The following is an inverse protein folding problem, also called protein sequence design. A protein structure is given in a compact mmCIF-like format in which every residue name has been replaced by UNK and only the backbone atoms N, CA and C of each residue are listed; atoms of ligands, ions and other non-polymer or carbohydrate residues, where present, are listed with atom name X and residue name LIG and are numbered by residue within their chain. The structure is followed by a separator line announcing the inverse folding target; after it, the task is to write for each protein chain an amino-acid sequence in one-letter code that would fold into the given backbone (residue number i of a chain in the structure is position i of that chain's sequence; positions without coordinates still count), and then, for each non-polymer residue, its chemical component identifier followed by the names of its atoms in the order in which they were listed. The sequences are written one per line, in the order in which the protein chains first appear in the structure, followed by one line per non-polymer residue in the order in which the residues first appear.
data_IF_203784914975
#
_entry.id   IF_203784914975
#
_cell.length_a   1.000
_cell.length_b   1.000
_cell.length_c   1.000
_cell.angle_alpha   90.00
_cell.angle_beta   90.00
_cell.angle_gamma   90.00
#
_symmetry.space_group_name_H-M   'P 1'
#
loop_
_entity.id
_entity.type
_entity.pdbx_description
1 polymer ?
#
# COMPACT_ATOMS: atom_id res chain seq x y z
N UNK A 1 18.44 7.87 4.64
CA UNK A 1 17.62 6.65 5.01
C UNK A 1 15.96 6.83 3.85
N UNK A 2 15.78 5.76 3.34
CA UNK A 2 14.33 6.00 2.76
C UNK A 2 13.30 6.38 3.73
N UNK A 3 11.98 7.14 4.03
CA UNK A 3 11.29 7.38 4.66
C UNK A 3 9.93 7.16 4.42
N UNK A 4 8.83 6.99 5.21
CA UNK A 4 7.42 6.76 4.54
C UNK A 4 6.89 8.48 3.81
N UNK A 5 7.02 9.49 4.42
CA UNK A 5 7.01 10.41 4.54
C UNK A 5 7.57 10.79 3.20
N UNK A 6 8.70 10.56 2.22
CA UNK A 6 9.31 10.67 0.81
C UNK A 6 8.54 9.71 0.09
N UNK A 7 7.92 8.79 0.78
CA UNK A 7 7.26 7.63 -0.19
C UNK A 7 5.47 7.97 -0.62
N UNK A 8 4.86 9.18 0.72
CA UNK A 8 3.65 10.08 0.59
C UNK A 8 3.96 10.76 -0.37
N UNK A 9 5.05 11.52 0.12
CA UNK A 9 4.75 12.68 -1.30
C UNK A 9 4.99 11.91 -2.99
N UNK A 10 5.70 11.14 -3.29
CA UNK A 10 5.75 10.57 -4.55
C UNK A 10 4.50 9.70 -4.45
N UNK A 11 3.59 9.27 -4.22
CA UNK A 11 2.10 8.78 -3.88
C UNK A 11 1.56 10.44 -4.32
N UNK A 12 1.55 11.36 -3.70
CA UNK A 12 0.63 12.84 -4.14
C UNK A 12 1.25 12.97 -5.09
N UNK A 13 2.34 12.69 -5.77
CA UNK A 13 2.85 13.32 -7.46
C UNK A 13 2.41 12.03 -8.37
N UNK A 14 1.52 11.22 -7.77
CA UNK A 14 0.93 9.98 -8.84
C UNK A 14 2.35 8.62 -9.08
N UNK A 15 3.69 9.06 -8.71
CA UNK A 15 4.91 8.84 -8.81
C UNK A 15 4.66 7.15 -8.08
N UNK A 16 3.75 6.06 -8.26
CA UNK A 16 3.59 4.93 -7.62
C UNK A 16 4.73 4.06 -7.76
N UNK A 17 4.80 4.08 -8.84
CA UNK A 17 5.99 2.84 -8.68
C UNK A 17 7.12 3.50 -8.57
N UNK A 18 7.80 4.36 -8.38
CA UNK A 18 8.58 4.83 -7.08
C UNK A 18 8.72 4.88 -5.79
N UNK A 19 7.51 5.16 -5.55
CA UNK A 19 6.89 5.07 -4.34
C UNK A 19 7.37 3.55 -3.56
N UNK A 20 6.65 3.01 -4.12
CA UNK A 20 6.90 1.00 -4.24
C UNK A 20 8.26 0.74 -3.75
N UNK A 21 9.53 1.44 -4.68
CA UNK A 21 10.49 0.76 -4.44
C UNK A 21 10.79 1.24 -3.02
N UNK A 22 10.82 3.10 -2.50
CA UNK A 22 11.38 2.85 -1.23
C UNK A 22 10.25 2.73 -0.04
N UNK A 23 9.30 2.12 -0.37
CA UNK A 23 8.16 1.67 0.75
C UNK A 23 8.59 0.05 0.61
N UNK A 24 9.17 -0.78 -0.08
CA UNK A 24 9.57 -2.33 0.05
C UNK A 24 11.67 -2.07 0.20
N UNK A 25 12.16 -1.06 0.23
CA UNK A 25 13.44 -0.81 1.18
C UNK A 25 12.81 -0.60 2.63
N UNK A 26 12.01 -0.06 3.03
CA UNK A 26 11.45 0.44 4.35
C UNK A 26 11.01 -1.00 4.92
N UNK A 27 9.65 -2.14 4.49
CA UNK A 27 9.21 -2.87 4.67
C UNK A 27 10.82 -4.04 4.97
N UNK A 28 12.03 -4.26 4.06
CA UNK A 28 12.78 -4.74 3.75
C UNK A 28 13.52 -4.76 5.45
N UNK A 29 13.72 -3.53 5.67
CA UNK A 29 14.35 -3.26 7.24
C UNK A 29 13.52 -3.35 8.33
N UNK A 30 12.14 -2.69 8.44
CA UNK A 30 10.98 -3.29 9.12
C UNK A 30 9.93 -3.75 8.21
N UNK A 31 9.94 -5.19 8.33
CA UNK A 31 8.48 -5.71 8.34
C UNK A 31 7.36 -5.62 9.06
N UNK A 32 7.15 -4.87 9.86
CA UNK A 32 5.76 -4.79 10.73
C UNK A 32 5.53 -3.08 10.93
N UNK A 33 6.19 -2.59 9.50
CA UNK A 33 5.62 -0.58 9.44
C UNK A 33 4.27 -1.10 9.19
N UNK A 34 3.55 -0.66 9.74
CA UNK A 34 2.14 -0.67 9.02
C UNK A 34 2.08 0.84 8.30
N UNK A 35 2.64 1.99 8.89
CA UNK A 35 2.13 2.66 7.54
C UNK A 35 2.86 2.65 5.99
N UNK A 36 4.26 1.99 6.38
CA UNK A 36 4.54 1.39 5.00
C UNK A 36 3.48 0.19 3.96
N UNK A 37 3.41 -0.69 4.93
CA UNK A 37 2.53 -1.50 4.31
C UNK A 37 0.91 -1.04 4.12
N UNK A 38 0.91 -0.38 4.37
CA UNK A 38 -0.32 0.68 3.79
C UNK A 38 -0.24 1.02 2.64
N UNK A 39 1.09 2.04 3.08
CA UNK A 39 0.88 3.09 1.13
C UNK A 39 1.64 2.09 0.76
N UNK A 40 2.31 0.63 0.60
CA UNK A 40 2.66 -0.13 -0.53
C UNK A 40 1.34 -0.80 -1.03
N UNK A 41 0.28 -1.05 -0.10
CA UNK A 41 -1.09 -1.69 -0.49
C UNK A 41 -1.58 -0.44 -1.36
N UNK A 42 -1.52 0.32 -0.79
CA UNK A 42 -2.24 1.94 -2.28
C UNK A 42 -1.60 1.78 -3.52
N UNK A 43 -0.43 1.88 -3.25
CA UNK A 43 0.60 1.98 -4.67
C UNK A 43 0.32 0.60 -5.23
N UNK A 44 0.37 -0.04 -5.12
CA UNK A 44 0.15 -1.25 -5.76
C UNK A 44 -1.22 -1.22 -6.18
N UNK A 45 -2.35 -1.09 -5.46
CA UNK A 45 -3.40 -0.82 -6.15
C UNK A 45 -3.63 0.42 -7.52
N UNK A 46 -2.90 1.58 -7.26
CA UNK A 46 -2.90 2.20 -8.20
C UNK A 46 -2.27 1.96 -9.62
N UNK A 47 -1.43 0.73 -9.14
CA UNK A 47 -0.38 0.04 -10.29
C UNK A 47 -1.00 -0.83 -11.14
N UNK A 48 -2.26 -1.43 -10.62
CA UNK A 48 -2.75 -2.65 -10.79
C UNK A 48 -2.54 -4.31 -10.50
N UNK A 49 -1.47 -3.99 -9.80
CA UNK A 49 -1.04 -5.32 -8.60
C UNK A 49 -1.84 -5.90 -8.18
N UNK A 50 -2.61 -5.75 -8.09
CA UNK A 50 -4.17 -6.28 -6.95
C UNK A 50 -4.02 -6.97 -6.34
N UNK A 51 -3.38 -8.09 -6.67
CA UNK A 51 -3.46 -9.29 -5.58
C UNK A 51 -2.23 -8.81 -4.75
N UNK A 52 -1.17 -8.17 -5.20
CA UNK A 52 0.14 -7.90 -4.17
C UNK A 52 -0.68 -6.89 -2.83
N UNK A 53 -1.44 -5.88 -3.78
CA UNK A 53 -2.45 -4.84 -2.51
C UNK A 53 -3.28 -5.43 -2.26
N UNK A 54 -4.15 -6.55 -2.35
CA UNK A 54 -4.68 -7.20 -1.49
C UNK A 54 -4.44 -7.71 -0.35
N UNK A 55 -3.27 -8.60 -0.38
CA UNK A 55 -2.21 -9.05 0.42
C UNK A 55 -2.00 -7.86 1.57
N UNK A 56 -1.33 -7.18 1.20
CA UNK A 56 -0.64 -6.28 1.96
C UNK A 56 -1.62 -5.09 2.85
N UNK A 57 -2.94 -4.58 1.92
CA UNK A 57 -4.45 -4.64 2.60
C UNK A 57 -4.72 -5.27 3.68
N UNK A 58 -5.00 -6.52 3.38
CA UNK A 58 -5.62 -7.45 4.63
C UNK A 58 -4.51 -7.43 5.66
N UNK A 59 -3.40 -7.43 5.25
CA UNK A 59 -2.30 -7.30 6.81
C UNK A 59 -2.44 -6.04 7.50
N UNK A 60 -2.28 -5.32 6.95
CA UNK A 60 -3.01 -3.64 7.37
C UNK A 60 -4.16 -3.48 8.42
N UNK A 61 -5.35 -3.98 7.45
CA UNK A 61 -6.82 -3.73 8.16
C UNK A 61 -6.75 -5.07 9.36
N UNK A 62 -6.30 -6.12 9.59
CA UNK A 62 -6.39 -7.13 10.34
C UNK A 62 -5.86 -6.26 12.01
N UNK A 63 -4.90 -4.98 11.69
CA UNK A 63 -4.12 -4.46 12.97
C UNK A 63 -5.17 -3.06 13.02
N UNK A 64 -4.88 -2.33 12.03
CA UNK A 64 -5.71 -1.09 11.86
C UNK A 64 -6.82 -0.66 10.87
N UNK A 65 -8.39 -0.96 11.67
CA UNK A 65 -9.35 -1.24 11.08
C UNK A 65 -9.72 0.46 10.90
N UNK A 66 -9.36 1.66 11.28
CA UNK A 66 -10.36 2.86 11.40
C UNK A 66 -9.88 3.90 10.36
N UNK A 67 -8.71 3.23 9.19
CA UNK A 67 -8.39 4.23 8.25
C UNK A 67 -8.73 3.92 7.03
N UNK A 68 -9.46 4.91 5.97
CA UNK A 68 -10.86 4.40 4.97
C UNK A 68 -10.36 4.17 3.77
N UNK A 69 -9.12 5.17 3.89
CA UNK A 69 -7.66 4.75 2.42
C UNK A 69 -7.76 3.11 2.29
N UNK A 70 -7.40 2.49 3.15
CA UNK A 70 -6.68 0.89 3.25
C UNK A 70 -7.92 0.74 2.74
N UNK A 71 -9.65 0.64 3.19
CA UNK A 71 -10.30 0.16 3.00
C UNK A 71 -10.93 0.25 1.22
N UNK A 72 -10.98 1.08 1.24
CA UNK A 72 -11.15 1.85 0.12
C UNK A 72 -10.28 1.07 -1.38
N UNK A 73 -8.73 1.47 -1.00
CA UNK A 73 -7.86 0.56 -1.79
C UNK A 73 -8.33 -0.70 -1.96
N UNK A 74 -8.63 -1.43 -0.74
CA UNK A 74 -8.80 -2.81 -0.99
C UNK A 74 -10.26 -3.36 -1.55
N UNK A 75 -11.63 -2.34 -1.52
CA UNK A 75 -12.41 -2.65 -2.40
C UNK A 75 -11.97 -2.72 -3.60
N UNK A 76 -11.06 -1.59 -4.25
CA UNK A 76 -10.77 -1.41 -5.26
C UNK A 76 -10.01 -2.49 -6.19
N UNK A 77 -9.04 -3.41 -5.44
CA UNK A 77 -7.97 -4.38 -5.87
C UNK A 77 -8.89 -5.42 -6.01
N UNK A 78 -10.01 -5.82 -4.78
CA UNK A 78 -10.81 -7.02 -4.65
C UNK A 78 -11.83 -6.87 -6.14
N UNK A 79 -12.19 -5.67 -6.33
CA UNK A 79 -12.90 -5.15 -7.66
C UNK A 79 -12.52 -5.57 -8.53
N UNK A 80 -11.00 -5.48 -9.20
CA UNK A 80 -10.83 -5.62 -10.49
C UNK A 80 -10.01 -7.09 -10.48
N UNK A 81 -10.02 -7.87 -9.04
CA UNK A 81 -9.63 -8.94 -9.27
C UNK A 81 -10.96 -9.93 -9.62
N UNK A 82 -12.04 -9.30 -9.73
CA UNK A 82 -13.40 -10.03 -9.42
C UNK A 82 -13.85 -11.19 -8.39
N UNK A 83 -12.75 -10.50 -7.14
CA UNK A 83 -12.99 -11.02 -5.87
C UNK A 83 -13.88 -10.01 -5.21
N UNK A 84 -15.30 -10.22 -5.85
CA UNK A 84 -16.35 -9.04 -4.48
C UNK A 84 -16.56 -10.28 -3.16
#
# INVERSE_FOLDING_TARGET
MPTVDQAEHLMREGAFQRAKVILSEIISDDPEDLRAICDIGIAYTETGENNKAIKALLHYVRNDKTNPYAWEALGCARFRTGNL
#
